data_IF_261329898983
#
_entry.id   IF_261329898983
#
_cell.length_a   1.000
_cell.length_b   1.000
_cell.length_c   1.000
_cell.angle_alpha   90.00
_cell.angle_beta   90.00
_cell.angle_gamma   90.00
#
_symmetry.space_group_name_H-M   'P 1'
#
loop_
_entity.id
_entity.type
_entity.pdbx_description
1 polymer ?
#
# COMPACT_ATOMS: atom_id res chain seq x y z
N UNK A 1 -63.05 -55.93 35.42
CA UNK A 1 -62.28 -56.38 34.62
C UNK A 1 -60.67 -55.71 35.63
N UNK A 2 -60.19 -56.54 35.94
CA UNK A 2 -59.12 -56.37 37.16
C UNK A 2 -57.86 -56.47 36.12
N UNK A 3 -56.76 -55.63 35.42
CA UNK A 3 -55.59 -55.02 34.85
C UNK A 3 -54.78 -55.94 35.31
N UNK A 4 -53.99 -57.00 34.63
CA UNK A 4 -53.07 -57.83 34.87
C UNK A 4 -52.28 -56.98 34.30
N UNK A 5 -51.27 -56.52 35.04
CA UNK A 5 -49.59 -55.63 35.39
C UNK A 5 -48.58 -56.67 35.09
N UNK A 6 -48.88 -57.59 34.64
CA UNK A 6 -47.70 -58.61 34.09
C UNK A 6 -47.97 -58.67 32.72
N UNK A 7 -49.28 -58.31 32.29
CA UNK A 7 -49.30 -58.30 30.42
C UNK A 7 -48.67 -56.72 30.42
N UNK A 8 -48.72 -55.79 31.23
CA UNK A 8 -48.63 -54.55 30.77
C UNK A 8 -47.17 -54.18 30.94
N UNK A 9 -46.43 -54.94 31.71
CA UNK A 9 -44.68 -55.18 31.87
C UNK A 9 -44.26 -55.82 30.84
N UNK A 10 -44.96 -57.19 29.99
CA UNK A 10 -44.32 -57.40 28.98
C UNK A 10 -44.49 -57.09 28.43
N UNK A 11 -45.11 -56.00 27.43
CA UNK A 11 -45.58 -55.45 26.46
C UNK A 11 -44.79 -53.87 27.03
N UNK A 12 -44.48 -53.24 27.88
CA UNK A 12 -43.50 -52.44 28.21
C UNK A 12 -42.52 -51.83 28.05
N UNK A 13 -41.87 -53.34 29.25
CA UNK A 13 -40.54 -53.48 29.38
C UNK A 13 -39.40 -53.32 28.03
N UNK A 14 -39.86 -54.31 27.04
CA UNK A 14 -39.18 -53.99 25.55
C UNK A 14 -39.12 -52.72 24.90
N UNK A 15 -40.31 -51.94 25.12
CA UNK A 15 -39.93 -50.60 24.51
C UNK A 15 -39.37 -49.72 25.52
N UNK A 16 -39.08 -49.84 26.80
CA UNK A 16 -38.21 -49.15 27.73
C UNK A 16 -36.50 -49.51 27.62
N UNK A 17 -36.75 -50.64 26.95
CA UNK A 17 -35.11 -50.82 26.56
C UNK A 17 -34.78 -50.34 25.40
N UNK A 18 -35.70 -50.55 24.75
CA UNK A 18 -35.56 -50.03 23.16
C UNK A 18 -35.56 -48.44 22.81
N UNK A 19 -36.31 -48.02 23.81
CA UNK A 19 -36.39 -46.47 23.97
C UNK A 19 -34.81 -45.82 24.39
N UNK A 20 -34.62 -46.92 25.58
CA UNK A 20 -33.03 -46.62 26.05
C UNK A 20 -31.87 -46.39 25.16
N UNK A 21 -32.36 -47.58 24.15
CA UNK A 21 -31.01 -47.05 23.42
C UNK A 21 -30.72 -46.83 21.97
N UNK A 22 -32.29 -46.14 21.70
CA UNK A 22 -32.59 -44.88 20.90
C UNK A 22 -32.17 -43.21 21.64
N UNK A 23 -32.44 -43.27 22.89
CA UNK A 23 -32.25 -42.50 23.70
C UNK A 23 -30.50 -42.06 23.83
N UNK A 24 -29.86 -43.01 23.98
CA UNK A 24 -28.14 -43.39 24.13
C UNK A 24 -28.03 -42.92 22.36
N UNK A 25 -28.32 -43.04 21.82
CA UNK A 25 -28.03 -42.88 19.94
C UNK A 25 -28.22 -41.49 19.96
N UNK A 26 -29.66 -41.16 20.11
CA UNK A 26 -29.96 -39.53 19.81
C UNK A 26 -28.82 -38.73 20.73
N UNK A 27 -28.53 -39.08 21.64
CA UNK A 27 -27.60 -38.06 22.48
C UNK A 27 -26.41 -38.09 21.75
N UNK A 28 -25.70 -39.24 21.43
CA UNK A 28 -24.48 -39.28 21.35
C UNK A 28 -24.45 -38.62 19.77
N UNK A 29 -25.78 -38.95 18.75
CA UNK A 29 -25.44 -38.16 17.31
C UNK A 29 -25.30 -36.54 17.49
N UNK A 30 -26.69 -35.85 18.35
CA UNK A 30 -26.79 -34.57 19.19
C UNK A 30 -25.22 -34.05 19.33
N UNK A 31 -24.48 -34.84 20.01
CA UNK A 31 -23.19 -34.00 20.75
C UNK A 31 -21.77 -34.06 19.23
N UNK A 32 -22.43 -35.56 18.24
CA UNK A 32 -21.65 -34.98 17.09
C UNK A 32 -22.03 -33.59 16.21
N UNK A 33 -23.51 -33.45 16.21
CA UNK A 33 -23.54 -32.36 14.94
C UNK A 33 -23.30 -31.45 16.40
N UNK A 34 -23.62 -30.90 17.36
CA UNK A 34 -23.26 -30.04 18.29
C UNK A 34 -21.49 -29.66 18.04
N UNK A 35 -20.44 -30.91 18.30
CA UNK A 35 -19.25 -30.82 17.75
C UNK A 35 -18.92 -29.91 16.38
N UNK A 36 -19.76 -30.20 15.29
CA UNK A 36 -19.89 -29.76 14.28
C UNK A 36 -20.17 -28.35 13.86
N UNK A 37 -20.71 -27.73 14.76
CA UNK A 37 -21.71 -26.61 15.07
C UNK A 37 -20.24 -25.82 15.27
N UNK A 38 -19.58 -25.96 16.82
CA UNK A 38 -18.93 -25.79 17.26
C UNK A 38 -16.95 -25.50 16.21
N UNK A 39 -16.99 -26.59 15.41
CA UNK A 39 -16.15 -26.84 14.61
C UNK A 39 -16.54 -25.31 13.43
N UNK A 40 -17.60 -25.41 12.82
CA UNK A 40 -17.84 -24.14 11.80
C UNK A 40 -17.99 -22.75 12.37
N UNK A 41 -18.33 -22.36 13.61
CA UNK A 41 -18.28 -21.78 13.96
C UNK A 41 -16.65 -21.08 14.27
N UNK A 42 -15.91 -21.93 15.13
CA UNK A 42 -14.74 -21.36 14.87
C UNK A 42 -13.85 -21.23 13.62
N UNK A 43 -13.86 -21.98 12.34
CA UNK A 43 -13.57 -21.69 11.30
C UNK A 43 -14.39 -20.51 10.79
N UNK A 44 -15.38 -20.31 10.70
CA UNK A 44 -15.87 -18.61 10.46
C UNK A 44 -15.24 -17.61 11.20
N UNK A 45 -15.26 -17.35 12.70
CA UNK A 45 -14.74 -16.75 13.61
C UNK A 45 -13.34 -16.57 13.00
N UNK A 46 -12.63 -17.27 12.74
CA UNK A 46 -10.82 -17.03 12.56
C UNK A 46 -10.63 -16.65 11.27
N UNK A 47 -11.91 -16.99 10.16
CA UNK A 47 -11.91 -16.34 8.56
C UNK A 47 -12.80 -14.86 8.79
N UNK A 48 -12.98 -14.79 9.63
CA UNK A 48 -13.74 -13.39 10.06
C UNK A 48 -12.80 -12.20 10.58
N UNK A 49 -12.29 -12.66 11.50
CA UNK A 49 -10.62 -12.28 11.66
C UNK A 49 -9.79 -12.00 10.61
N UNK A 50 -9.44 -12.57 10.03
CA UNK A 50 -8.51 -12.64 8.87
C UNK A 50 -9.17 -11.55 7.87
N UNK A 51 -10.17 -11.78 7.77
CA UNK A 51 -11.06 -10.65 6.66
C UNK A 51 -10.64 -9.00 7.35
N UNK A 52 -10.91 -9.23 8.86
CA UNK A 52 -10.88 -7.46 8.98
C UNK A 52 -9.10 -7.17 8.89
N UNK A 53 -8.28 -8.22 9.05
CA UNK A 53 -6.86 -7.64 8.83
C UNK A 53 -6.75 -7.34 7.49
N UNK A 54 -7.41 -7.85 6.83
CA UNK A 54 -6.69 -7.64 5.12
C UNK A 54 -7.67 -6.61 4.56
N UNK A 55 -8.86 -5.96 5.45
CA UNK A 55 -9.69 -5.01 5.20
C UNK A 55 -9.02 -3.36 5.62
N UNK A 56 -8.30 -4.15 7.06
CA UNK A 56 -7.61 -2.64 7.30
C UNK A 56 -6.21 -2.59 6.57
N UNK A 57 -5.82 -3.96 5.98
CA UNK A 57 -4.49 -3.56 4.96
C UNK A 57 -4.86 -2.46 3.84
N UNK A 58 -6.03 -3.13 3.53
CA UNK A 58 -6.50 -2.72 2.18
C UNK A 58 -6.87 -0.78 2.42
N UNK A 59 -7.31 -0.69 3.40
CA UNK A 59 -7.06 0.72 3.77
C UNK A 59 -5.68 1.50 4.09
N UNK A 60 -4.80 0.49 4.54
CA UNK A 60 -3.08 1.04 4.66
C UNK A 60 -2.90 1.24 3.36
N UNK A 61 -3.57 0.67 2.22
CA UNK A 61 -2.60 1.14 1.22
C UNK A 61 -3.21 1.59 0.06
N UNK A 62 -4.56 2.26 0.40
CA UNK A 62 -5.56 2.78 -0.47
C UNK A 62 -4.93 4.44 0.12
N UNK A 63 -4.90 4.64 1.47
CA UNK A 63 -3.90 6.17 1.86
C UNK A 63 -2.59 6.21 1.29
N UNK A 64 -1.77 4.89 1.29
CA UNK A 64 -0.27 4.90 0.48
C UNK A 64 -0.60 5.73 -1.13
N UNK A 65 -1.60 5.06 -1.80
CA UNK A 65 -1.89 4.91 -3.05
C UNK A 65 -2.06 6.69 -3.39
N UNK A 66 -3.17 7.36 -2.14
CA UNK A 66 -3.73 8.44 -2.36
C UNK A 66 -2.76 9.41 -2.47
N UNK A 67 -1.35 9.17 -0.97
CA UNK A 67 -0.64 9.98 -1.22
C UNK A 67 0.27 10.02 -2.05
N UNK A 68 0.70 9.06 -2.84
CA UNK A 68 1.62 8.96 -3.91
C UNK A 68 1.12 9.77 -5.12
N UNK A 69 -0.06 9.64 -4.83
CA UNK A 69 -0.96 10.21 -6.26
C UNK A 69 -1.01 11.49 -6.12
N UNK A 70 -0.91 11.95 -5.22
CA UNK A 70 -0.47 13.53 -4.31
C UNK A 70 0.77 14.07 -4.68
N UNK A 71 2.06 13.34 -4.33
CA UNK A 71 3.24 13.44 -4.59
C UNK A 71 3.49 13.44 -6.14
N UNK A 72 2.77 12.54 -7.06
CA UNK A 72 3.18 12.99 -8.30
C UNK A 72 2.76 14.12 -8.88
N UNK A 73 1.07 14.93 -8.36
CA UNK A 73 0.81 15.59 -8.64
C UNK A 73 1.73 16.97 -8.60
N UNK A 74 2.34 17.28 -7.47
CA UNK A 74 3.50 17.81 -6.76
C UNK A 74 4.39 17.69 -7.60
N UNK A 75 4.92 16.74 -7.96
CA UNK A 75 6.11 16.30 -8.36
C UNK A 75 6.11 16.59 -9.80
N UNK A 76 5.04 16.42 -10.71
CA UNK A 76 4.67 16.77 -12.24
C UNK A 76 4.64 18.35 -12.68
N UNK A 77 4.27 19.01 -11.46
CA UNK A 77 4.13 20.42 -11.33
C UNK A 77 5.83 21.12 -11.21
N UNK A 78 6.82 20.20 -10.47
CA UNK A 78 8.10 20.48 -10.32
C UNK A 78 8.84 20.27 -11.69
N UNK A 79 8.57 19.27 -12.02
CA UNK A 79 9.35 18.39 -13.63
C UNK A 79 8.93 20.17 -14.75
N UNK A 80 8.14 20.20 -14.85
CA UNK A 80 6.78 20.89 -15.65
C UNK A 80 7.77 22.57 -15.58
N UNK A 81 8.16 23.02 -14.38
CA UNK A 81 9.10 24.66 -13.75
C UNK A 81 10.34 24.19 -14.23
N UNK A 82 11.08 23.07 -13.81
CA UNK A 82 12.61 22.46 -14.09
C UNK A 82 12.66 22.47 -15.88
N UNK A 83 11.62 21.76 -16.41
CA UNK A 83 11.94 21.77 -17.89
C UNK A 83 11.79 23.29 -18.13
N UNK A 84 10.94 23.68 -18.22
CA UNK A 84 10.86 25.50 -18.46
C UNK A 84 12.38 26.28 -18.32
N UNK A 85 12.57 26.00 -16.88
CA UNK A 85 13.91 26.64 -16.82
C UNK A 85 14.81 26.55 -17.85
N UNK A 86 15.25 24.88 -18.24
CA UNK A 86 15.63 23.80 -18.71
C UNK A 86 16.31 25.04 -20.02
N UNK A 87 14.58 24.81 -20.82
CA UNK A 87 13.90 24.97 -22.01
C UNK A 87 14.97 26.69 -22.27
N UNK A 88 14.34 27.43 -21.37
CA UNK A 88 14.93 28.76 -21.67
C UNK A 88 16.41 28.46 -21.48
N UNK A 89 16.89 27.75 -20.33
CA UNK A 89 18.59 28.20 -20.45
C UNK A 89 19.21 27.58 -21.82
N UNK A 90 18.86 26.74 -22.42
CA UNK A 90 18.78 26.37 -23.51
C UNK A 90 18.85 26.90 -24.75
N UNK A 91 17.99 28.05 -24.75
CA UNK A 91 17.88 28.70 -25.73
C UNK A 91 18.29 30.07 -25.94
N UNK A 92 18.89 30.38 -24.35
CA UNK A 92 19.56 31.51 -24.19
C UNK A 92 21.01 31.10 -24.50
N UNK A 93 21.75 29.80 -24.32
CA UNK A 93 22.66 29.27 -24.78
C UNK A 93 22.96 29.69 -26.33
N UNK A 94 21.74 29.00 -26.84
CA UNK A 94 22.06 29.00 -28.73
C UNK A 94 21.66 30.44 -29.04
N UNK A 95 21.26 31.36 -28.22
CA UNK A 95 21.55 33.07 -28.52
C UNK A 95 22.97 33.43 -28.52
N UNK A 96 23.18 33.17 -27.44
CA UNK A 96 24.48 33.46 -26.43
C UNK A 96 25.81 32.99 -27.26
N UNK A 97 26.00 31.69 -28.30
CA UNK A 97 27.32 31.10 -28.65
C UNK A 97 27.62 31.79 -30.06
N UNK A 98 29.14 31.96 -29.45
CA UNK A 98 29.69 32.59 -30.38
C UNK A 98 30.10 32.34 -31.62
N UNK A 99 29.70 32.93 -32.84
CA UNK A 99 30.19 32.83 -34.03
C UNK A 99 31.21 32.61 -34.61
N UNK A 100 31.93 32.69 -33.75
CA UNK A 100 33.66 32.62 -34.37
C UNK A 100 34.38 31.09 -33.27
N UNK A 101 34.86 30.40 -34.81
CA UNK A 101 36.18 29.50 -34.27
C UNK A 101 37.18 30.47 -33.65
N UNK A 102 37.12 30.60 -32.10
CA UNK A 102 38.37 30.90 -30.95
C UNK A 102 39.04 30.12 -31.19
N UNK A 103 40.61 30.13 -32.33
CA UNK A 103 41.41 29.23 -31.73
C UNK A 103 41.99 29.79 -30.62
N UNK A 104 42.17 28.49 -30.03
CA UNK A 104 42.85 28.41 -28.39
C UNK A 104 44.18 29.50 -28.43
N UNK A 105 43.62 30.11 -28.49
CA UNK A 105 45.43 31.21 -27.39
C UNK A 105 45.57 30.17 -26.32
N UNK A 106 46.70 30.04 -26.44
CA UNK A 106 47.84 29.70 -24.72
C UNK A 106 47.64 30.10 -24.28
N UNK A 107 47.73 29.52 -22.72
CA UNK A 107 47.90 30.12 -21.59
C UNK A 107 49.18 30.68 -21.30
N UNK A 108 49.55 31.92 -21.32
CA UNK A 108 50.84 32.61 -20.76
C UNK A 108 50.40 33.90 -20.65
N UNK A 109 50.31 34.43 -19.42
CA UNK A 109 51.30 35.85 -18.56
C UNK A 109 50.06 36.28 -18.29
N UNK A 110 50.04 36.65 -17.12
CA UNK A 110 49.12 38.14 -16.05
C UNK A 110 48.08 38.24 -16.91
N UNK A 111 47.20 37.83 -17.21
CA UNK A 111 46.09 39.27 -17.78
C UNK A 111 45.99 40.28 -16.91
N UNK A 112 46.34 41.42 -17.72
CA UNK A 112 45.89 42.42 -17.42
C UNK A 112 44.94 43.00 -17.34
N UNK A 113 43.78 43.60 -16.09
CA UNK A 113 42.40 44.19 -15.97
C UNK A 113 42.16 45.40 -17.01
N UNK A 114 40.62 45.13 -17.76
CA UNK A 114 39.92 45.72 -18.64
C UNK A 114 40.45 47.09 -18.46
N UNK A 115 40.00 47.24 -16.73
CA UNK A 115 40.23 49.11 -16.41
C UNK A 115 41.43 49.41 -16.88
N UNK A 116 42.51 49.01 -16.29
CA UNK A 116 44.21 48.95 -16.33
C UNK A 116 44.93 49.41 -18.05
N UNK A 117 44.33 48.32 -18.78
CA UNK A 117 44.27 48.44 -20.12
C UNK A 117 43.59 50.03 -21.22
N UNK A 118 42.45 50.36 -20.27
CA UNK A 118 41.84 51.36 -21.21
C UNK A 118 42.31 52.91 -20.74
N UNK A 119 42.92 52.49 -19.04
CA UNK A 119 43.81 53.52 -18.85
C UNK A 119 44.84 53.67 -19.28
N UNK A 120 45.41 52.63 -19.57
CA UNK A 120 46.77 52.65 -20.79
C UNK A 120 46.63 53.49 -21.84
N UNK A 121 45.64 53.06 -22.47
CA UNK A 121 45.10 53.79 -23.71
C UNK A 121 45.23 55.14 -23.55
N UNK A 122 44.09 55.93 -22.67
CA UNK A 122 44.03 56.81 -22.23
C UNK A 122 45.46 57.45 -21.79
N UNK A 123 45.93 57.02 -21.21
CA UNK A 123 47.48 57.97 -20.92
C UNK A 123 48.10 58.29 -22.08
N UNK A 124 48.19 56.92 -22.62
CA UNK A 124 48.99 57.22 -24.19
C UNK A 124 48.48 58.11 -25.33
N UNK A 125 46.77 57.92 -25.15
CA UNK A 125 46.18 58.95 -26.48
C UNK A 125 46.47 60.60 -26.13
N UNK A 126 46.62 60.77 -24.42
CA UNK A 126 47.03 61.94 -23.75
C UNK A 126 48.18 62.38 -24.19
N UNK A 127 49.48 61.57 -24.33
CA UNK A 127 50.54 61.96 -23.84
C UNK A 127 51.00 62.32 -25.67
N UNK A 128 50.38 61.37 -26.71
CA UNK A 128 50.88 62.00 -28.00
C UNK A 128 49.71 63.14 -28.48
N UNK A 129 48.78 63.70 -27.95
CA UNK A 129 48.04 64.56 -28.08
C UNK A 129 48.42 65.79 -27.51
N UNK A 130 49.47 65.69 -26.63
CA UNK A 130 50.09 66.71 -25.90
C UNK A 130 51.68 66.90 -26.49
N UNK A 131 51.76 66.22 -27.34
CA UNK A 131 53.61 65.84 -27.42
C UNK A 131 54.79 65.35 -26.65
N UNK A 132 54.50 64.89 -25.60
CA UNK A 132 54.90 64.59 -24.93
C UNK A 132 55.43 62.92 -24.85
N UNK A 133 55.15 62.14 -25.93
CA UNK A 133 54.86 60.75 -26.70
C UNK A 133 56.43 60.79 -27.04
N UNK A 134 57.18 59.84 -26.49
CA UNK A 134 58.78 59.45 -27.13
C UNK A 134 58.77 58.91 -27.94
N UNK A 135 59.27 59.39 -29.07
CA UNK A 135 58.94 58.23 -30.48
C UNK A 135 58.74 58.28 -31.73
N UNK A 136 58.90 57.43 -32.45
CA UNK A 136 57.92 57.86 -34.19
C UNK A 136 56.40 57.30 -34.03
N UNK A 137 55.73 58.49 -34.89
CA UNK A 137 54.51 57.97 -34.94
C UNK A 137 53.90 57.17 -35.08
N UNK A 138 54.40 56.13 -35.88
CA UNK A 138 54.86 54.88 -36.09
C UNK A 138 54.72 53.51 -34.85
N UNK A 139 55.79 53.95 -33.80
CA UNK A 139 55.85 53.61 -32.55
C UNK A 139 54.41 53.58 -31.25
N UNK A 140 53.99 54.61 -31.82
CA UNK A 140 52.70 55.31 -31.06
C UNK A 140 51.53 54.38 -31.46
N UNK A 141 51.53 54.12 -32.95
CA UNK A 141 50.00 53.09 -33.61
C UNK A 141 50.32 52.12 -32.70
N UNK A 142 51.85 51.51 -33.21
CA UNK A 142 52.06 49.96 -32.74
C UNK A 142 51.71 49.41 -31.45
N UNK A 143 51.84 50.40 -30.64
CA UNK A 143 51.21 50.19 -29.13
C UNK A 143 50.14 50.60 -28.61
N UNK A 144 49.54 51.46 -29.59
CA UNK A 144 47.84 51.45 -29.27
C UNK A 144 47.20 50.29 -29.81
N UNK A 145 47.70 49.86 -31.00
CA UNK A 145 47.23 48.60 -31.59
C UNK A 145 47.34 47.41 -30.77
N UNK A 146 48.32 47.01 -30.11
CA UNK A 146 48.37 46.33 -29.17
C UNK A 146 47.28 46.14 -27.80
N UNK A 147 47.46 47.32 -27.07
CA UNK A 147 46.12 47.46 -26.54
C UNK A 147 45.00 47.47 -26.80
N UNK A 148 44.83 47.84 -28.12
CA UNK A 148 43.14 47.53 -28.30
C UNK A 148 43.26 46.25 -28.33
N UNK A 149 44.12 45.46 -29.10
CA UNK A 149 44.12 43.89 -29.53
C UNK A 149 44.09 43.16 -28.14
N UNK A 150 44.84 43.54 -26.91
CA UNK A 150 44.66 42.94 -25.18
C UNK A 150 43.37 43.16 -24.93
N UNK A 151 42.78 44.74 -25.21
CA UNK A 151 41.25 44.80 -24.94
C UNK A 151 40.33 43.73 -25.48
N UNK A 152 40.33 43.52 -26.44
CA UNK A 152 39.44 42.76 -27.48
C UNK A 152 39.59 41.31 -26.92
N UNK A 153 41.01 40.96 -26.52
CA UNK A 153 41.26 38.96 -26.32
C UNK A 153 40.62 39.40 -24.48
N UNK A 154 40.60 40.34 -24.19
CA UNK A 154 39.72 40.31 -22.44
C UNK A 154 38.42 40.05 -22.53
N UNK A 155 37.82 41.28 -23.80
CA UNK A 155 36.41 40.98 -23.74
C UNK A 155 35.69 39.72 -24.00
N UNK A 156 36.53 39.27 -25.12
CA UNK A 156 36.38 37.97 -25.73
C UNK A 156 36.48 36.82 -24.76
N UNK A 157 37.34 36.96 -23.71
CA UNK A 157 37.33 35.94 -22.52
C UNK A 157 36.36 35.80 -21.63
N UNK A 158 35.80 37.20 -21.43
CA UNK A 158 34.62 37.36 -20.15
C UNK A 158 33.70 36.60 -21.10
N UNK A 159 33.46 36.76 -22.32
CA UNK A 159 31.71 36.24 -23.10
C UNK A 159 32.35 34.68 -22.95
N UNK A 160 33.26 34.18 -23.18
CA UNK A 160 33.87 32.78 -23.07
C UNK A 160 33.61 32.11 -21.79
N UNK A 161 34.22 32.97 -20.72
CA UNK A 161 33.84 32.70 -18.98
C UNK A 161 32.08 32.51 -19.20
N UNK A 162 31.55 33.71 -19.72
CA UNK A 162 29.99 33.56 -19.60
C UNK A 162 29.46 32.56 -20.15
N UNK A 163 29.52 32.37 -21.39
CA UNK A 163 29.38 31.02 -22.43
C UNK A 163 29.30 29.38 -21.29
N UNK A 164 30.80 29.35 -20.89
CA UNK A 164 31.16 28.30 -20.16
C UNK A 164 30.16 28.22 -18.89
N UNK A 165 30.07 29.43 -18.14
CA UNK A 165 29.12 29.00 -16.95
C UNK A 165 27.88 29.23 -17.63
N UNK A 166 27.55 29.14 -18.62
CA UNK A 166 25.97 28.95 -19.25
C UNK A 166 25.78 28.03 -19.38
N UNK A 167 26.46 27.11 -20.16
CA UNK A 167 26.69 25.98 -20.17
C UNK A 167 26.68 25.10 -19.07
N UNK A 168 27.60 25.29 -17.95
CA UNK A 168 27.21 24.74 -16.45
C UNK A 168 26.29 24.69 -15.90
N UNK A 169 25.29 25.76 -15.75
CA UNK A 169 23.95 25.85 -15.39
C UNK A 169 22.59 25.23 -16.44
N UNK A 170 22.84 24.88 -17.91
CA UNK A 170 21.97 24.34 -18.55
C UNK A 170 22.40 22.85 -18.23
N UNK A 171 24.01 22.70 -17.73
CA UNK A 171 23.91 20.93 -17.10
C UNK A 171 23.22 20.27 -16.12
N UNK A 172 23.49 21.51 -15.02
CA UNK A 172 23.20 21.69 -13.94
C UNK A 172 21.07 21.38 -13.90
N UNK A 173 20.68 22.10 -14.75
CA UNK A 173 19.61 22.34 -15.04
C UNK A 173 19.11 20.94 -15.34
N UNK A 174 19.52 20.24 -16.15
CA UNK A 174 19.15 19.12 -16.78
C UNK A 174 19.24 18.00 -16.14
N UNK A 175 20.10 18.12 -15.17
CA UNK A 175 19.90 17.23 -13.90
C UNK A 175 19.14 17.07 -12.99
N UNK A 176 18.81 18.30 -12.91
CA UNK A 176 17.57 18.87 -11.81
C UNK A 176 16.23 18.17 -12.30
N UNK A 177 16.20 18.55 -13.66
CA UNK A 177 14.90 18.00 -14.82
C UNK A 177 14.99 16.57 -14.55
N UNK A 178 16.15 15.66 -14.69
CA UNK A 178 15.72 14.77 -14.74
C UNK A 178 15.78 13.64 -13.48
N UNK A 179 16.32 14.56 -12.25
CA UNK A 179 16.00 14.02 -10.92
C UNK A 179 14.54 14.09 -10.77
N UNK A 180 13.73 15.53 -10.81
CA UNK A 180 12.26 15.44 -10.88
C UNK A 180 11.78 14.73 -11.59
N UNK A 181 12.35 14.05 -12.81
CA UNK A 181 11.29 12.68 -13.69
C UNK A 181 11.47 11.91 -13.42
N UNK A 182 12.64 11.73 -12.82
CA UNK A 182 12.83 10.09 -11.80
C UNK A 182 11.80 10.09 -10.41
N UNK A 183 11.94 11.25 -10.16
CA UNK A 183 10.98 11.05 -8.98
C UNK A 183 8.92 10.59 -8.87
N UNK A 184 8.67 11.48 -10.24
CA UNK A 184 7.72 11.30 -10.47
C UNK A 184 7.21 9.69 -10.84
N UNK A 185 8.51 9.17 -11.58
CA UNK A 185 8.40 7.85 -12.00
C UNK A 185 8.31 6.64 -10.35
N UNK A 186 9.20 7.12 -9.68
CA UNK A 186 9.39 6.09 -8.59
C UNK A 186 7.56 7.01 -7.72
N UNK A 187 7.09 7.86 -7.70
CA UNK A 187 5.85 8.19 -7.27
C UNK A 187 4.67 7.19 -7.41
N UNK A 188 4.72 7.53 -9.24
CA UNK A 188 3.73 6.68 -10.00
C UNK A 188 3.83 5.08 -10.04
N UNK A 189 4.94 4.38 -9.57
CA UNK A 189 5.58 2.67 -9.52
C UNK A 189 4.67 2.60 -8.32
N UNK A 190 5.27 3.49 -7.17
CA UNK A 190 4.23 3.61 -5.60
C UNK A 190 2.70 3.28 -5.69
N UNK A 191 2.23 3.97 -6.84
CA UNK A 191 1.13 3.96 -6.50
C UNK A 191 0.03 3.14 -7.10
N UNK A 192 0.86 2.97 -8.10
CA UNK A 192 0.18 1.78 -9.50
C UNK A 192 0.96 0.36 -8.03
N UNK A 193 1.91 -0.08 -7.72
CA UNK A 193 2.39 -0.51 -6.90
C UNK A 193 0.89 -1.39 -5.60
N UNK A 194 1.11 -0.04 -4.82
CA UNK A 194 -0.43 0.20 -3.68
C UNK A 194 -1.90 -0.29 -4.40
N UNK A 195 -1.92 0.12 -5.44
CA UNK A 195 -3.05 -0.34 -6.29
C UNK A 195 -3.54 -1.36 -6.76
N UNK A 196 -2.09 -2.05 -7.40
CA UNK A 196 -2.44 -3.70 -7.21
C UNK A 196 -2.44 -4.40 -6.45
N UNK A 197 -2.18 -4.35 -5.17
CA UNK A 197 -1.61 -4.84 -3.92
C UNK A 197 -3.24 -4.67 -3.29
N UNK A 198 -3.91 -3.24 -3.51
CA UNK A 198 -5.22 -3.36 -3.13
C UNK A 198 -6.54 -3.98 -3.86
N UNK A 199 -5.78 -4.37 -5.17
CA UNK A 199 -6.85 -5.36 -5.96
C UNK A 199 -6.80 -6.55 -5.63
N UNK A 200 -5.81 -7.17 -5.35
CA UNK A 200 -5.55 -8.56 -5.08
C UNK A 200 -5.89 -8.80 -3.33
N UNK A 201 -5.27 -7.76 -2.48
CA UNK A 201 -5.71 -8.39 -1.12
C UNK A 201 -7.65 -8.00 -1.57
N UNK A 202 -8.59 -7.22 -1.89
CA UNK A 202 -9.81 -7.16 -2.13
C UNK A 202 -10.55 -8.01 -2.94
N UNK A 203 -9.55 -8.74 -3.79
CA UNK A 203 -9.86 -10.61 -4.16
C UNK A 203 -10.03 -11.76 -3.34
N UNK A 204 -8.69 -11.61 -2.20
CA UNK A 204 -8.67 -12.29 -1.07
C UNK A 204 -9.95 -12.27 -0.65
N UNK A 205 -10.25 -10.69 0.03
CA UNK A 205 -11.43 -10.65 1.19
C UNK A 205 -12.59 -10.96 0.48
N UNK A 206 -13.29 -11.47 -0.79
CA UNK A 206 -14.11 -11.30 -1.87
C UNK A 206 -13.92 -12.97 -1.37
N UNK A 207 -13.21 -13.62 -1.58
CA UNK A 207 -12.45 -15.44 -1.28
C UNK A 207 -13.12 -15.90 -0.23
N UNK A 208 -11.98 -15.31 0.91
CA UNK A 208 -12.71 -15.28 2.12
C UNK A 208 -13.93 -15.14 3.06
N UNK A 209 -14.49 -14.49 2.73
CA UNK A 209 -16.15 -13.88 2.83
C UNK A 209 -16.59 -15.04 1.71
N UNK A 210 -16.47 -15.83 0.64
CA UNK A 210 -17.48 -16.61 0.32
C UNK A 210 -17.26 -18.02 1.38
N UNK A 211 -15.69 -18.28 1.79
CA UNK A 211 -15.68 -19.61 2.56
C UNK A 211 -16.45 -18.81 4.06
N UNK A 212 -16.42 -17.85 4.75
CA UNK A 212 -16.89 -17.72 5.63
C UNK A 212 -18.71 -17.96 5.81
N UNK A 213 -18.80 -17.55 4.69
CA UNK A 213 -20.82 -17.77 4.40
C UNK A 213 -20.80 -19.35 4.57
N UNK A 214 -19.82 -19.93 3.44
CA UNK A 214 -19.88 -21.11 3.59
C UNK A 214 -19.83 -21.79 4.98
N UNK A 215 -19.16 -21.74 5.74
CA UNK A 215 -18.91 -22.04 7.58
C UNK A 215 -20.34 -21.83 7.70
N UNK A 216 -20.56 -20.29 8.00
CA UNK A 216 -22.54 -20.09 8.15
C UNK A 216 -23.49 -20.84 7.81
N UNK A 217 -23.00 -21.68 6.58
CA UNK A 217 -24.31 -22.49 6.22
C UNK A 217 -24.19 -23.73 6.88
N UNK A 218 -23.03 -23.95 7.22
CA UNK A 218 -22.56 -25.40 7.93
C UNK A 218 -22.86 -25.50 9.78
N UNK A 219 -23.31 -24.51 10.20
CA UNK A 219 -23.66 -23.74 10.93
C UNK A 219 -24.75 -24.05 11.53
N UNK A 220 -25.49 -23.16 10.14
CA UNK A 220 -27.13 -23.36 10.27
C UNK A 220 -27.16 -24.96 10.06
N UNK A 221 -27.29 -25.50 8.98
CA UNK A 221 -27.12 -27.11 9.10
C UNK A 221 -27.10 -27.89 10.30
N UNK A 222 -25.67 -27.59 10.48
CA UNK A 222 -25.49 -28.80 11.97
C UNK A 222 -26.70 -28.29 13.21
N UNK A 223 -26.51 -27.58 13.35
CA UNK A 223 -27.47 -26.98 14.10
C UNK A 223 -28.78 -27.29 14.02
N UNK A 224 -29.59 -27.16 12.98
CA UNK A 224 -31.07 -27.63 12.47
C UNK A 224 -30.64 -29.14 13.11
N UNK A 225 -29.89 -29.99 12.55
CA UNK A 225 -29.82 -31.11 12.86
C UNK A 225 -29.28 -31.86 14.58
N UNK A 226 -28.80 -30.86 14.94
CA UNK A 226 -28.84 -31.20 16.22
C UNK A 226 -29.97 -30.79 17.43
N UNK A 227 -30.73 -29.95 17.06
CA UNK A 227 -31.82 -29.54 17.47
C UNK A 227 -33.21 -30.56 16.99
N UNK A 228 -33.67 -30.94 16.13
CA UNK A 228 -33.91 -32.43 15.82
C UNK A 228 -33.37 -33.70 16.78
N UNK A 229 -32.41 -33.92 16.94
CA UNK A 229 -32.23 -35.17 17.53
C UNK A 229 -31.81 -34.22 19.18
N UNK A 230 -32.05 -33.40 19.43
CA UNK A 230 -32.17 -33.16 20.41
C UNK A 230 -33.79 -33.24 20.77
N UNK A 231 -34.80 -32.92 20.30
CA UNK A 231 -36.43 -33.09 20.27
C UNK A 231 -36.43 -34.42 20.65
N UNK A 232 -36.00 -35.25 19.30
CA UNK A 232 -36.03 -36.69 19.44
C UNK A 232 -35.68 -37.31 20.93
N UNK A 233 -34.53 -36.56 21.62
CA UNK A 233 -34.18 -37.04 22.78
C UNK A 233 -34.96 -36.76 24.18
N UNK A 234 -35.50 -35.90 23.86
CA UNK A 234 -36.29 -35.07 24.66
C UNK A 234 -37.85 -35.76 25.26
N UNK A 235 -38.34 -36.07 23.77
CA UNK A 235 -39.27 -37.19 23.95
C UNK A 235 -39.34 -38.54 24.38
N UNK A 236 -38.02 -39.39 23.66
CA UNK A 236 -38.17 -40.40 24.07
C UNK A 236 -37.60 -40.68 25.79
N UNK A 237 -36.41 -39.71 26.31
CA UNK A 237 -36.58 -39.31 27.73
C UNK A 237 -37.96 -39.08 28.10
N UNK A 238 -38.89 -38.77 28.23
CA UNK A 238 -40.59 -38.13 28.44
C UNK A 238 -40.88 -39.52 28.82
N UNK A 239 -41.01 -40.11 27.61
CA UNK A 239 -41.74 -41.61 27.29
C UNK A 239 -41.28 -42.59 28.56
N UNK A 240 -39.69 -42.24 28.60
CA UNK A 240 -38.94 -43.08 29.80
C UNK A 240 -39.50 -43.22 30.95
N UNK A 241 -39.42 -41.77 31.39
CA UNK A 241 -40.16 -41.70 32.33
C UNK A 241 -41.63 -42.02 33.08
N UNK A 242 -42.27 -41.70 32.00
CA UNK A 242 -43.58 -42.20 31.81
C UNK A 242 -43.73 -43.21 32.15
N UNK A 243 -43.08 -44.36 31.37
CA UNK A 243 -43.00 -45.73 31.41
C UNK A 243 -42.23 -46.43 33.31
N UNK A 244 -41.06 -45.53 33.29
CA UNK A 244 -41.07 -45.34 34.82
C UNK A 244 -41.69 -45.42 35.94
N UNK A 245 -42.67 -43.97 35.90
CA UNK A 245 -43.96 -43.63 36.42
C UNK A 245 -44.37 -44.68 36.89
N UNK A 246 -45.27 -45.24 35.43
CA UNK A 246 -46.21 -46.07 35.60
C UNK A 246 -45.98 -47.47 36.37
N UNK A 247 -44.37 -47.91 36.09
CA UNK A 247 -44.24 -49.02 36.57
C UNK A 247 -44.24 -48.89 38.24
N UNK A 248 -43.65 -47.63 38.93
CA UNK A 248 -43.42 -47.24 40.24
C UNK A 248 -44.83 -47.42 40.71
N UNK A 249 -45.93 -47.03 40.11
CA UNK A 249 -47.53 -46.67 41.12
C UNK A 249 -48.09 -48.39 40.88
N UNK A 250 -47.94 -49.01 39.87
CA UNK A 250 -48.10 -50.37 39.88
C UNK A 250 -47.55 -51.00 41.05
N UNK A 251 -46.12 -51.21 41.29
CA UNK A 251 -45.54 -51.72 42.45
C UNK A 251 -45.82 -51.35 43.87
N UNK A 252 -46.17 -49.99 43.60
CA UNK A 252 -47.11 -49.17 45.21
C UNK A 252 -48.08 -49.97 45.42
N UNK A 253 -48.77 -50.26 44.45
CA UNK A 253 -50.78 -50.65 44.00
C UNK A 253 -50.49 -52.25 44.39
N UNK A 254 -49.32 -53.21 44.00
CA UNK A 254 -49.28 -54.78 44.40
C UNK A 254 -49.11 -54.87 45.95
N UNK A 255 -47.81 -53.84 46.36
CA UNK A 255 -47.82 -54.04 48.15
C UNK A 255 -49.03 -53.34 48.32
N UNK A 256 -49.80 -52.06 48.12
CA UNK A 256 -50.96 -51.78 49.17
C UNK A 256 -52.04 -53.19 48.80
N UNK A 257 -52.06 -54.15 47.77
CA UNK A 257 -52.81 -55.03 47.78
C UNK A 257 -52.46 -56.10 48.33
N UNK A 258 -51.09 -56.98 48.70
CA UNK A 258 -50.29 -58.26 49.78
C UNK A 258 -50.50 -57.42 50.91
N UNK A 259 -50.11 -56.28 51.21
CA UNK A 259 -51.02 -55.50 53.01
C UNK A 259 -52.04 -55.90 53.06
N UNK A 260 -53.64 -55.81 51.92
CA UNK A 260 -54.77 -56.13 52.20
C UNK A 260 -55.18 -56.92 52.39
N UNK A 261 -54.20 -57.94 51.85
CA UNK A 261 -54.85 -59.57 52.00
C UNK A 261 -54.32 -60.49 52.99
N UNK A 262 -53.33 -59.36 53.33
CA UNK A 262 -52.63 -60.15 54.90
C UNK A 262 -53.14 -60.03 56.70
N UNK A 263 -54.43 -59.31 56.29
CA UNK A 263 -55.24 -58.25 57.42
C UNK A 263 -56.90 -59.24 57.40
#
# INVERSE_FOLDING_TARGET
IMMDFDEVRKVLSPKSTSLDEKLSIFRDDRDIWNSKVKKYLTERNEINRQVKELISEVQNQKVIRDEANSKVKELKIIRADRSTILKQLRTELQEKKPVTETKKLEKSERKRNERTIRGDIDKMDMKFNHGHFQGKEKNFERQMKKLYQELKEIKANKVENMFSELESNVRKAARSQEEAHKLVEQAVTTAQESHDLMIELSEEVDRLRAKANSSQEGVIRSKREADLLHNKYVVSLRSIHSIQDLFKAMNAQEKNNKNTDNR
#
